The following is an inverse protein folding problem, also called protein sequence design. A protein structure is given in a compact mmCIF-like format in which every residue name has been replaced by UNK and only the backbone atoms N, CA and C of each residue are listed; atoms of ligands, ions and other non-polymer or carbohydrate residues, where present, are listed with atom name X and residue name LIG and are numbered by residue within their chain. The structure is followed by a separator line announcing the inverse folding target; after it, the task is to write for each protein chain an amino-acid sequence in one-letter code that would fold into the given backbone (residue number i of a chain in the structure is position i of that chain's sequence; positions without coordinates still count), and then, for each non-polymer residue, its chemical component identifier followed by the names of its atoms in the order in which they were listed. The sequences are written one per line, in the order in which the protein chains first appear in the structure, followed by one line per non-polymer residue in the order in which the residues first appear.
data_IF_199207130795
#
_entry.id   IF_199207130795
#
_cell.length_a   1.000
_cell.length_b   1.000
_cell.length_c   1.000
_cell.angle_alpha   90.00
_cell.angle_beta   90.00
_cell.angle_gamma   90.00
#
_symmetry.space_group_name_H-M   'P 1'
#
loop_
_entity.id
_entity.type
_entity.pdbx_description
1 polymer ?
#
# COMPACT_ATOMS: atom_id res chain seq x y z
N UNK A 1 42.87 4.21 -32.77
CA UNK A 1 43.72 3.15 -31.66
C UNK A 1 43.65 4.84 -30.54
N UNK A 2 42.63 4.06 -29.65
CA UNK A 2 42.67 5.47 -28.20
C UNK A 2 41.64 4.69 -27.86
N UNK A 3 41.68 3.90 -26.57
CA UNK A 3 40.93 3.30 -25.67
C UNK A 3 40.97 4.49 -24.58
N UNK A 4 39.36 4.23 -23.66
CA UNK A 4 38.77 5.22 -23.03
C UNK A 4 39.64 4.54 -21.31
N UNK A 5 40.21 5.44 -20.86
CA UNK A 5 40.80 5.32 -19.85
C UNK A 5 39.47 4.89 -18.63
N UNK A 6 39.58 3.54 -18.15
CA UNK A 6 38.47 3.52 -17.20
C UNK A 6 39.34 4.03 -15.98
N UNK A 7 38.88 4.71 -15.13
CA UNK A 7 39.11 5.42 -13.56
C UNK A 7 37.38 4.35 -12.92
N UNK A 8 37.59 3.83 -12.34
CA UNK A 8 37.16 3.41 -10.60
C UNK A 8 35.93 3.57 -10.28
N UNK A 9 34.97 2.48 -10.20
CA UNK A 9 34.02 2.15 -9.79
C UNK A 9 34.80 1.26 -8.49
N UNK A 10 34.16 2.39 -7.01
CA UNK A 10 34.47 2.21 -5.88
C UNK A 10 32.88 1.22 -5.65
N UNK A 11 33.63 0.06 -5.37
CA UNK A 11 32.01 -0.57 -5.09
C UNK A 11 32.12 -0.22 -3.00
N UNK A 12 31.14 0.91 -3.55
CA UNK A 12 30.49 1.31 -2.19
C UNK A 12 29.84 0.32 -1.54
N UNK A 13 30.11 -0.02 -0.33
CA UNK A 13 29.76 -0.78 0.81
C UNK A 13 28.16 -0.64 0.32
N UNK A 14 27.26 -1.91 -0.09
CA UNK A 14 26.27 -1.91 -0.51
C UNK A 14 25.39 -1.80 1.28
N UNK A 15 24.87 -1.47 1.72
CA UNK A 15 23.96 -1.07 3.16
C UNK A 15 23.15 -2.82 3.01
N UNK A 16 23.28 -3.17 3.80
CA UNK A 16 22.21 -4.66 4.34
C UNK A 16 21.66 -3.88 5.17
N UNK A 17 20.14 -4.21 4.82
CA UNK A 17 18.95 -3.99 5.52
C UNK A 17 18.37 -4.95 6.07
N UNK A 18 18.47 -5.58 7.73
CA UNK A 18 17.81 -6.81 8.54
C UNK A 18 16.41 -6.34 8.16
N UNK A 19 15.67 -7.46 8.05
CA UNK A 19 14.22 -7.82 8.36
C UNK A 19 14.13 -8.08 9.51
N UNK A 20 13.44 -7.68 10.61
CA UNK A 20 12.75 -8.68 11.49
C UNK A 20 11.84 -9.47 11.59
N UNK A 21 11.19 -10.93 11.75
CA UNK A 21 10.14 -11.04 12.02
C UNK A 21 9.47 -10.95 13.02
N UNK A 22 8.63 -10.85 12.63
CA UNK A 22 7.21 -9.69 13.54
C UNK A 22 5.75 -10.37 13.85
N UNK A 23 6.10 -11.53 12.73
CA UNK A 23 4.68 -12.22 13.02
C UNK A 23 4.83 -13.63 11.99
N UNK A 24 3.53 -14.68 11.63
CA UNK A 24 3.21 -15.26 10.75
C UNK A 24 2.28 -14.74 10.35
N UNK A 25 1.92 -15.49 8.56
CA UNK A 25 0.58 -14.81 8.01
C UNK A 25 0.13 -16.20 8.89
N UNK A 26 -1.31 -15.78 9.52
CA UNK A 26 -2.28 -16.74 9.78
C UNK A 26 -2.97 -17.37 9.14
N UNK A 27 -3.27 -18.61 9.26
CA UNK A 27 -4.39 -19.49 8.77
C UNK A 27 -5.64 -19.56 9.38
N UNK A 28 -6.66 -19.83 8.69
CA UNK A 28 -8.16 -19.93 8.91
C UNK A 28 -8.98 -21.42 8.67
N UNK A 29 -9.11 -22.60 8.59
CA UNK A 29 -9.57 -23.32 7.80
C UNK A 29 -11.02 -22.98 7.28
N UNK A 30 -11.59 -23.35 5.84
CA UNK A 30 -12.95 -22.29 5.32
C UNK A 30 -12.87 -21.60 5.27
N UNK A 31 -11.91 -20.91 5.16
CA UNK A 31 -11.51 -19.88 4.87
C UNK A 31 -9.59 -19.66 3.62
N UNK A 32 -9.82 -18.45 3.13
CA UNK A 32 -8.88 -17.80 1.90
C UNK A 32 -8.31 -16.49 2.03
N UNK A 33 -7.08 -16.10 2.36
CA UNK A 33 -6.34 -14.57 3.01
C UNK A 33 -6.69 -14.03 1.49
N UNK A 34 -7.38 -12.90 1.39
CA UNK A 34 -7.75 -12.32 0.15
C UNK A 34 -7.06 -10.67 0.22
N UNK A 35 -6.89 -10.61 0.94
CA UNK A 35 -6.53 -9.12 1.59
C UNK A 35 -5.38 -9.07 2.76
N UNK A 36 -4.54 -8.15 2.86
CA UNK A 36 -3.66 -7.97 4.61
C UNK A 36 -3.21 -6.56 3.90
N UNK A 37 -2.69 -5.95 5.25
CA UNK A 37 -1.82 -4.69 5.55
C UNK A 37 -1.61 -4.04 6.69
N UNK A 38 -1.32 -2.88 7.20
CA UNK A 38 -0.55 -2.55 8.23
C UNK A 38 -1.49 -1.18 8.58
N UNK A 39 -1.98 -0.96 9.67
CA UNK A 39 -3.15 -0.44 10.49
C UNK A 39 -2.18 0.89 10.83
N UNK A 40 -2.73 2.13 11.34
CA UNK A 40 -1.79 3.65 11.37
C UNK A 40 -1.39 2.74 12.83
N UNK A 41 -2.22 2.49 13.55
CA UNK A 41 -1.05 1.88 15.01
C UNK A 41 -0.56 0.63 15.12
N UNK A 42 0.54 0.46 14.09
CA UNK A 42 1.48 -0.78 13.13
C UNK A 42 0.70 -2.10 13.32
N UNK A 43 -1.36 -2.16 13.50
CA UNK A 43 -1.09 -3.76 13.87
C UNK A 43 -1.23 -4.33 12.41
N UNK A 44 -0.76 -5.85 12.45
CA UNK A 44 -0.69 -6.49 11.03
C UNK A 44 -2.75 -6.65 11.50
N UNK A 45 -2.99 -6.32 9.39
CA UNK A 45 -4.11 -6.53 9.14
C UNK A 45 -4.48 -8.27 7.75
N UNK A 46 -4.93 -9.00 8.46
CA UNK A 46 -5.36 -10.23 7.65
C UNK A 46 -6.89 -10.13 7.49
N UNK A 47 -7.28 -10.04 5.74
CA UNK A 47 -8.55 -10.10 6.08
C UNK A 47 -9.33 -11.32 5.00
N UNK A 48 -9.90 -12.75 5.29
CA UNK A 48 -10.17 -13.83 5.38
C UNK A 48 -11.36 -13.74 4.63
N UNK A 49 -11.54 -14.08 3.40
CA UNK A 49 -13.05 -14.73 2.68
C UNK A 49 -13.26 -16.24 2.56
N UNK A 50 -14.61 -16.30 3.25
CA UNK A 50 -15.30 -18.10 3.42
C UNK A 50 -15.10 -18.20 2.30
N UNK A 51 -14.30 -19.50 2.20
CA UNK A 51 -14.11 -20.55 0.68
C UNK A 51 -15.31 -22.11 1.10
N UNK A 52 -15.61 -22.30 0.20
CA UNK A 52 -16.95 -23.80 0.43
C UNK A 52 -15.62 -24.87 0.12
N UNK A 53 -14.66 -24.95 1.14
CA UNK A 53 -13.37 -26.23 0.56
C UNK A 53 -13.02 -26.73 -0.69
N UNK A 54 -12.68 -25.69 -1.85
CA UNK A 54 -11.58 -25.51 -2.65
C UNK A 54 -10.34 -25.44 -1.91
N UNK A 55 -9.65 -25.94 -1.92
CA UNK A 55 -8.50 -25.40 -1.61
C UNK A 55 -7.60 -24.24 -2.38
N UNK A 56 -7.94 -23.32 -1.42
CA UNK A 56 -6.88 -22.46 -2.11
C UNK A 56 -5.45 -22.24 -1.42
N UNK A 57 -4.53 -22.97 -1.33
CA UNK A 57 -3.01 -23.11 -1.15
C UNK A 57 -2.80 -21.61 -1.49
N UNK A 58 -2.47 -20.54 -0.89
CA UNK A 58 -1.09 -19.50 -0.87
C UNK A 58 -0.83 -19.05 -2.47
N UNK A 59 -1.78 -19.21 -3.66
CA UNK A 59 -1.59 -18.66 -4.85
C UNK A 59 -2.56 -17.10 -5.20
N UNK A 60 -2.35 -16.60 -4.37
CA UNK A 60 -2.96 -14.91 -4.82
C UNK A 60 -1.67 -14.29 -4.62
N UNK A 61 -0.48 -14.41 -4.44
CA UNK A 61 0.44 -13.71 -4.82
C UNK A 61 1.57 -14.26 -5.75
N UNK A 62 0.83 -13.69 -7.14
CA UNK A 62 1.57 -14.82 -8.29
C UNK A 62 1.04 -13.80 -9.03
N UNK A 63 2.09 -12.73 -10.24
CA UNK A 63 1.96 -11.63 -10.54
C UNK A 63 1.01 -12.05 -11.58
N UNK A 64 0.15 -10.62 -12.15
CA UNK A 64 -0.33 -10.80 -13.58
C UNK A 64 -1.48 -8.97 -13.60
N UNK A 65 -0.51 -8.23 -14.25
CA UNK A 65 -0.71 -6.85 -14.58
C UNK A 65 -2.37 -6.80 -14.85
N UNK A 66 -3.89 -7.43 -14.70
CA UNK A 66 -4.81 -7.42 -14.78
C UNK A 66 -5.67 -7.88 -13.74
N UNK A 67 -5.90 -7.01 -13.19
CA UNK A 67 -7.13 -6.93 -11.73
C UNK A 67 -8.46 -7.37 -12.62
N UNK A 68 -8.86 -9.16 -12.10
CA UNK A 68 -10.54 -9.33 -12.64
C UNK A 68 -11.49 -8.19 -12.30
N UNK A 69 -12.39 -7.71 -13.05
CA UNK A 69 -13.19 -7.10 -12.86
C UNK A 69 -14.49 -7.90 -11.88
N UNK A 70 -14.64 -7.13 -10.63
CA UNK A 70 -15.73 -8.11 -9.67
C UNK A 70 -17.26 -7.97 -10.17
N UNK A 71 -17.91 -9.43 -10.78
CA UNK A 71 -18.96 -9.50 -10.48
C UNK A 71 -19.89 -9.08 -8.79
N UNK A 72 -20.64 -8.21 -8.82
CA UNK A 72 -21.36 -7.93 -7.80
C UNK A 72 -22.60 -8.83 -8.00
N UNK A 73 -23.16 -9.40 -7.12
CA UNK A 73 -23.95 -10.46 -7.40
C UNK A 73 -23.91 -11.58 -5.98
N UNK A 74 -23.13 -11.64 -5.35
CA UNK A 74 -23.56 -13.14 -4.04
C UNK A 74 -22.70 -12.44 -2.83
N UNK A 75 -23.52 -12.23 -1.79
CA UNK A 75 -22.88 -12.28 -0.47
C UNK A 75 -21.87 -13.02 -0.60
N UNK A 76 -20.66 -12.04 0.33
CA UNK A 76 -19.78 -12.79 0.29
C UNK A 76 -19.19 -12.52 2.77
N UNK A 77 -18.88 -13.42 3.27
CA UNK A 77 -18.46 -13.97 4.46
C UNK A 77 -16.75 -13.32 4.28
N UNK A 78 -17.00 -12.61 5.60
CA UNK A 78 -15.39 -11.94 5.84
C UNK A 78 -15.40 -12.30 6.97
N UNK A 79 -13.89 -12.06 7.42
CA UNK A 79 -13.60 -12.37 8.94
C UNK A 79 -11.90 -11.45 9.17
N UNK A 80 -11.92 -10.46 9.45
CA UNK A 80 -10.62 -10.01 9.51
C UNK A 80 -9.80 -10.23 11.05
N UNK A 81 -8.51 -10.48 11.05
CA UNK A 81 -7.69 -10.95 12.25
C UNK A 81 -6.62 -9.27 11.76
N UNK A 82 -6.92 -8.76 13.34
CA UNK A 82 -5.61 -7.82 13.36
C UNK A 82 -5.20 -8.24 14.80
N UNK A 83 -3.54 -8.67 14.67
CA UNK A 83 -2.74 -8.79 15.09
C UNK A 83 -1.51 -7.08 15.90
N UNK A 84 -1.17 -7.45 16.34
CA UNK A 84 0.14 -6.24 17.33
C UNK A 84 0.81 -7.12 18.93
N UNK A 85 1.64 -6.77 18.82
CA UNK A 85 2.71 -7.77 19.52
C UNK A 85 2.14 -8.86 20.55
N UNK A 86 1.87 -9.88 19.93
CA UNK A 86 0.79 -11.04 20.85
C UNK A 86 -0.60 -10.85 21.24
N UNK A 87 -1.07 -9.45 20.88
CA UNK A 87 -2.75 -9.87 21.07
C UNK A 87 -3.13 -10.20 19.58
N UNK A 88 -3.98 -10.55 19.56
CA UNK A 88 -5.10 -10.99 18.65
C UNK A 88 -6.60 -10.61 18.81
N UNK A 89 -7.16 -9.39 17.70
CA UNK A 89 -8.72 -9.53 17.72
C UNK A 89 -8.74 -9.94 16.61
N UNK A 90 -10.21 -10.83 16.89
CA UNK A 90 -10.98 -11.46 15.36
C UNK A 90 -11.92 -10.45 15.41
N UNK A 91 -12.49 -10.48 14.27
CA UNK A 91 -13.78 -9.32 13.63
C UNK A 91 -14.51 -10.41 13.10
N UNK A 92 -15.75 -10.37 13.19
CA UNK A 92 -16.56 -11.25 12.56
C UNK A 92 -17.47 -9.69 11.70
N UNK A 93 -17.34 -9.98 10.45
CA UNK A 93 -18.01 -8.99 9.24
C UNK A 93 -19.65 -9.71 8.44
N UNK A 94 -20.32 -9.08 9.03
CA UNK A 94 -21.33 -9.22 8.04
C UNK A 94 -21.56 -9.76 7.09
N UNK A 95 -22.40 -10.99 5.73
CA UNK A 95 -22.32 -10.60 4.85
C UNK A 95 -22.96 -9.78 3.75
N UNK A 96 -21.49 -9.21 2.94
CA UNK A 96 -21.23 -8.14 2.31
C UNK A 96 -21.60 -8.27 0.46
N UNK A 97 -21.75 -7.14 0.12
CA UNK A 97 -21.38 -7.53 -1.74
C UNK A 97 -19.96 -6.82 -2.09
N UNK A 98 -19.02 -7.55 -1.88
CA UNK A 98 -18.13 -6.88 -2.21
C UNK A 98 -16.73 -7.76 -2.52
N UNK A 99 -16.03 -7.77 -2.98
CA UNK A 99 -14.68 -8.08 -3.92
C UNK A 99 -13.70 -7.35 -3.06
N UNK A 100 -13.71 -7.46 -1.79
CA UNK A 100 -12.55 -6.68 -0.72
C UNK A 100 -11.03 -7.22 -1.21
N UNK A 101 -10.37 -6.31 -1.90
CA UNK A 101 -8.76 -6.69 -2.08
C UNK A 101 -8.00 -5.10 -1.11
N UNK A 102 -8.32 -4.50 -0.58
CA UNK A 102 -7.75 -3.46 0.52
C UNK A 102 -8.62 -3.50 1.68
N UNK A 103 -8.29 -3.13 2.65
CA UNK A 103 -8.32 -3.04 4.16
C UNK A 103 -7.44 -2.11 5.08
N UNK A 104 -8.12 -1.22 5.25
CA UNK A 104 -7.35 -0.36 6.65
C UNK A 104 -8.29 -0.32 7.93
N UNK A 105 -8.11 0.11 9.44
CA UNK A 105 -8.77 0.37 10.36
C UNK A 105 -8.81 2.04 10.39
N UNK A 106 -9.59 2.20 10.88
CA UNK A 106 -9.84 3.64 11.65
C UNK A 106 -9.38 3.74 12.87
N UNK A 107 -8.58 5.01 13.47
CA UNK A 107 -8.69 5.46 14.72
C UNK A 107 -9.50 4.78 15.84
N UNK A 108 -10.75 4.83 15.52
CA UNK A 108 -12.01 4.22 16.39
C UNK A 108 -12.07 2.78 16.52
N UNK A 109 -11.38 1.73 15.32
CA UNK A 109 -11.82 0.47 15.55
C UNK A 109 -12.70 0.32 14.18
N UNK A 110 -13.60 1.20 13.63
CA UNK A 110 -14.14 1.16 12.12
C UNK A 110 -13.19 0.40 11.31
N UNK A 111 -13.69 -0.50 10.49
CA UNK A 111 -13.00 -0.88 9.54
C UNK A 111 -13.51 -0.69 7.73
N UNK A 112 -12.65 -0.15 6.75
CA UNK A 112 -12.72 0.09 5.94
C UNK A 112 -12.46 -1.22 4.98
N UNK A 113 -12.87 -1.51 4.15
CA UNK A 113 -13.31 -2.78 2.97
C UNK A 113 -12.82 -1.72 1.80
N UNK A 114 -12.61 -1.97 0.69
CA UNK A 114 -12.75 -1.81 -0.59
C UNK A 114 -11.80 -2.73 -1.64
N UNK A 115 -12.80 -2.78 -3.08
CA UNK A 115 -12.31 -3.37 -4.25
C UNK A 115 -11.54 -2.11 -5.16
N UNK A 116 -10.11 -2.69 -5.56
CA UNK A 116 -9.16 -1.81 -6.54
C UNK A 116 -10.12 -2.09 -7.83
N UNK A 117 -11.31 -2.47 -7.90
CA UNK A 117 -11.68 -2.12 -9.41
C UNK A 117 -13.24 -2.17 -9.00
N UNK A 118 -13.77 -0.63 -9.73
CA UNK A 118 -15.25 -0.66 -10.12
C UNK A 118 -15.75 -1.61 -10.93
N UNK A 119 -17.04 -1.79 -10.83
CA UNK A 119 -18.15 -2.79 -11.76
C UNK A 119 -19.00 -1.65 -12.82
N UNK A 120 -18.69 -1.31 -14.02
CA UNK A 120 -19.71 -0.38 -14.66
C UNK A 120 -20.87 -1.09 -15.08
N UNK A 121 -21.32 -1.97 -14.54
CA UNK A 121 -22.24 -3.20 -14.90
C UNK A 121 -23.53 -2.83 -14.10
N UNK A 122 -23.57 -2.03 -13.02
CA UNK A 122 -24.78 -1.72 -12.03
C UNK A 122 -25.02 -0.21 -12.48
N UNK A 123 -25.74 -0.08 -13.02
CA UNK A 123 -26.58 1.94 -13.51
C UNK A 123 -26.90 1.72 -12.25
N UNK A 124 -27.05 1.43 -11.11
CA UNK A 124 -27.81 2.06 -9.88
C UNK A 124 -26.79 2.05 -8.76
N UNK A 125 -25.61 2.19 -8.55
CA UNK A 125 -25.02 2.10 -7.57
C UNK A 125 -23.76 2.72 -7.74
N UNK A 126 -23.40 3.96 -7.94
CA UNK A 126 -22.43 4.82 -8.28
C UNK A 126 -21.44 4.60 -7.75
N UNK A 127 -20.04 4.04 -8.31
CA UNK A 127 -18.68 3.74 -7.73
C UNK A 127 -18.63 3.26 -6.07
N UNK A 128 -19.71 2.91 -5.55
CA UNK A 128 -19.58 2.35 -4.04
C UNK A 128 -19.08 0.91 -4.12
N UNK A 129 -17.36 1.08 -3.98
CA UNK A 129 -16.62 0.23 -4.24
C UNK A 129 -15.78 -0.20 -2.55
N UNK A 130 -16.23 0.51 -1.49
CA UNK A 130 -16.24 0.77 -0.06
C UNK A 130 -16.64 0.44 0.64
N UNK A 131 -16.84 -0.17 1.99
CA UNK A 131 -17.43 -0.85 2.81
C UNK A 131 -16.77 -0.24 3.86
N UNK A 132 -17.27 0.87 5.15
CA UNK A 132 -16.84 1.00 6.35
C UNK A 132 -18.06 -0.06 7.39
N UNK A 133 -17.28 -0.44 8.21
CA UNK A 133 -18.19 -1.46 8.95
C UNK A 133 -17.44 -0.90 10.28
N UNK A 134 -18.62 -1.04 11.79
CA UNK A 134 -18.43 -0.62 12.60
C UNK A 134 -18.54 -2.46 13.71
N UNK A 135 -18.02 -2.29 14.26
CA UNK A 135 -18.02 -3.92 14.93
C UNK A 135 -18.47 -3.47 16.01
N UNK A 136 -18.55 -2.34 16.71
CA UNK A 136 -19.15 -1.94 18.23
C UNK A 136 -20.54 -1.71 18.00
N UNK A 137 -21.30 -1.28 16.22
CA UNK A 137 -22.72 -0.90 16.33
C UNK A 137 -23.33 -1.82 15.24
N UNK A 138 -22.21 -2.65 15.24
CA UNK A 138 -22.99 -3.74 13.94
C UNK A 138 -23.11 -2.92 12.62
N UNK A 139 -23.36 -1.42 12.45
CA UNK A 139 -23.55 -0.43 11.00
C UNK A 139 -22.51 -0.93 10.19
N UNK A 140 -23.06 -0.56 8.47
CA UNK A 140 -22.20 -0.88 7.71
C UNK A 140 -22.42 0.16 6.59
N UNK A 141 -21.86 0.88 6.43
CA UNK A 141 -22.04 2.21 5.26
C UNK A 141 -21.28 2.42 4.00
N UNK A 142 -21.77 1.94 3.14
CA UNK A 142 -20.89 2.10 1.70
C UNK A 142 -20.20 3.35 1.41
N UNK A 143 -19.42 3.55 0.67
CA UNK A 143 -18.06 4.78 -0.12
C UNK A 143 -17.79 4.81 -1.33
N UNK A 144 -18.11 5.56 -2.08
CA UNK A 144 -17.30 5.35 -3.48
C UNK A 144 -16.26 5.93 -3.19
N UNK A 145 -14.73 5.05 -3.60
CA UNK A 145 -13.75 5.20 -3.74
C UNK A 145 -13.18 5.05 -4.75
N UNK A 146 -13.90 5.27 -6.25
CA UNK A 146 -13.01 5.13 -7.15
C UNK A 146 -12.89 4.01 -8.14
N UNK A 147 -12.31 3.79 -9.28
CA UNK A 147 -12.11 2.79 -9.92
C UNK A 147 -10.55 2.74 -9.98
N UNK A 148 -9.29 1.99 -10.34
CA UNK A 148 -8.44 2.04 -10.03
C UNK A 148 -7.37 2.34 -8.98
N UNK A 149 -8.23 1.69 -8.17
CA UNK A 149 -7.41 2.26 -6.76
C UNK A 149 -5.84 1.05 -6.72
N UNK A 150 -4.92 1.79 -6.66
CA UNK A 150 -3.46 0.88 -6.82
C UNK A 150 -2.90 0.79 -4.97
N UNK A 151 -3.27 1.99 -4.18
CA UNK A 151 -3.14 1.68 -2.62
C UNK A 151 -4.04 2.08 -1.98
N UNK A 152 -4.59 2.02 -0.65
CA UNK A 152 -5.49 2.97 0.50
C UNK A 152 -4.88 2.94 2.11
N UNK A 153 -4.90 3.42 2.84
CA UNK A 153 -4.26 3.39 4.35
C UNK A 153 -5.20 5.05 4.47
N UNK A 154 -5.38 4.85 6.30
CA UNK A 154 -6.08 5.42 6.94
C UNK A 154 -5.33 6.47 7.98
N UNK A 155 -5.56 7.52 8.13
CA UNK A 155 -4.72 8.11 8.81
C UNK A 155 -4.91 8.84 10.02
N UNK A 156 -4.69 9.11 11.23
CA UNK A 156 -4.93 9.46 12.45
C UNK A 156 -6.04 10.12 12.87
N UNK A 157 -6.20 11.04 11.78
CA UNK A 157 -7.77 11.90 12.01
C UNK A 157 -8.60 11.31 11.28
N UNK A 158 -8.57 9.79 10.70
CA UNK A 158 -9.63 9.16 9.77
C UNK A 158 -9.85 9.87 8.92
N UNK A 159 -9.15 10.30 7.75
CA UNK A 159 -8.96 10.57 6.68
C UNK A 159 -8.55 9.52 5.49
N UNK A 160 -9.07 8.79 4.64
CA UNK A 160 -8.93 7.64 3.92
C UNK A 160 -7.97 8.59 2.43
N UNK A 161 -6.92 8.08 2.50
CA UNK A 161 -5.67 8.38 1.20
C UNK A 161 -5.75 7.08 0.49
N UNK A 162 -6.04 7.63 -0.85
CA UNK A 162 -6.25 6.81 -1.77
C UNK A 162 -5.63 7.02 -3.03
N UNK A 163 -4.40 6.27 -3.76
CA UNK A 163 -3.36 6.49 -4.59
C UNK A 163 -4.10 5.53 -5.66
N UNK A 164 -4.06 6.16 -6.89
CA UNK A 164 -4.93 5.19 -8.12
C UNK A 164 -3.53 5.11 -9.04
N UNK A 165 -3.92 3.77 -9.83
CA UNK A 165 -2.80 3.48 -11.10
C UNK A 165 -3.90 4.11 -12.24
N UNK A 166 -3.11 4.01 -13.37
CA UNK A 166 -3.10 4.67 -14.99
C UNK A 166 -4.77 4.30 -15.06
N UNK A 167 -5.53 3.09 -14.99
CA UNK A 167 -6.54 3.21 -15.08
C UNK A 167 -7.55 3.99 -14.23
N UNK A 168 -7.50 3.88 -13.13
CA UNK A 168 -8.33 4.58 -12.75
C UNK A 168 -7.84 6.47 -12.39
N UNK A 169 -6.63 6.72 -13.10
CA UNK A 169 -6.25 8.22 -13.11
C UNK A 169 -6.73 8.65 -14.80
N UNK A 170 -6.55 8.29 -15.76
CA UNK A 170 -7.66 8.21 -17.34
C UNK A 170 -8.83 7.41 -17.33
N UNK A 171 -9.52 7.08 -16.44
CA UNK A 171 -10.84 6.63 -16.22
C UNK A 171 -11.82 7.64 -16.11
N UNK A 172 -12.96 7.59 -15.61
CA UNK A 172 -14.24 8.59 -15.80
C UNK A 172 -14.53 8.58 -13.89
N UNK A 173 -13.53 8.30 -13.00
CA UNK A 173 -14.33 8.03 -11.62
C UNK A 173 -13.59 9.32 -10.78
N UNK A 174 -13.37 9.10 -9.48
CA UNK A 174 -12.82 10.28 -8.82
C UNK A 174 -11.07 10.12 -8.27
N UNK A 175 -10.86 8.90 -9.21
CA UNK A 175 -9.49 9.04 -9.26
C UNK A 175 -8.53 9.79 -10.04
N UNK A 176 -9.15 10.56 -11.30
CA UNK A 176 -8.44 11.06 -11.84
C UNK A 176 -7.30 12.24 -11.30
N UNK A 177 -7.19 12.71 -10.05
CA UNK A 177 -6.12 13.23 -9.50
C UNK A 177 -5.12 12.41 -8.93
N UNK A 178 -5.29 10.78 -9.50
CA UNK A 178 -4.31 10.18 -9.17
C UNK A 178 -4.21 10.00 -7.81
N UNK A 179 -4.06 10.93 -6.31
CA UNK A 179 -4.40 10.72 -5.03
C UNK A 179 -5.54 11.78 -4.73
N UNK A 180 -6.27 11.44 -3.88
CA UNK A 180 -7.66 11.67 -2.99
C UNK A 180 -7.48 11.23 -2.03
N UNK A 181 -7.70 12.28 -1.04
CA UNK A 181 -8.22 12.30 0.32
C UNK A 181 -9.97 12.28 0.74
N UNK A 182 -10.36 11.56 1.25
CA UNK A 182 -11.59 11.30 1.92
C UNK A 182 -11.92 11.59 3.23
N UNK A 183 -12.85 11.69 3.51
CA UNK A 183 -13.53 12.10 5.34
C UNK A 183 -14.34 10.17 5.32
N UNK A 184 -14.03 10.29 6.65
CA UNK A 184 -14.49 8.80 7.41
C UNK A 184 -16.41 8.65 6.89
N UNK A 185 -16.51 9.33 6.23
CA UNK A 185 -18.25 9.27 5.04
C UNK A 185 -18.48 9.05 3.74
N UNK A 186 -16.43 8.82 2.99
CA UNK A 186 -16.18 8.83 1.80
C UNK A 186 -16.33 10.13 0.67
N UNK A 187 -16.69 11.57 1.85
CA UNK A 187 -16.53 12.90 0.88
C UNK A 187 -15.03 13.54 0.66
N UNK A 188 -14.87 13.74 -0.74
CA UNK A 188 -13.76 14.10 -1.16
C UNK A 188 -13.55 15.57 -0.34
N UNK A 189 -12.27 15.30 0.23
CA UNK A 189 -12.09 16.21 1.45
C UNK A 189 -10.59 17.18 0.56
N UNK A 190 -9.85 16.16 0.01
CA UNK A 190 -8.37 17.19 -0.99
C UNK A 190 -8.41 16.28 -2.08
N UNK A 191 -7.85 16.73 -2.79
CA UNK A 191 -7.11 15.85 -4.43
C UNK A 191 -6.30 16.58 -4.80
N UNK A 192 -5.14 15.68 -4.94
CA UNK A 192 -4.11 15.88 -5.95
C UNK A 192 -3.82 17.41 -6.36
N UNK A 193 -3.55 18.82 -6.80
CA UNK A 193 -4.03 19.57 -7.51
C UNK A 193 -3.92 19.79 -8.99
N UNK A 194 -4.03 20.01 -9.61
CA UNK A 194 -4.45 19.64 -11.42
C UNK A 194 -3.01 20.94 -11.77
N UNK A 195 -2.83 21.86 -11.48
CA UNK A 195 -1.65 22.62 -11.50
C UNK A 195 -0.72 22.60 -10.19
N UNK A 196 -0.71 21.54 -9.98
CA UNK A 196 0.55 21.00 -9.47
C UNK A 196 1.78 21.12 -10.83
N UNK A 197 3.19 21.34 -9.73
CA UNK A 197 4.30 20.89 -11.07
C UNK A 197 4.20 19.93 -11.98
N UNK A 198 3.73 18.81 -11.02
CA UNK A 198 3.66 17.22 -11.42
C UNK A 198 2.41 16.90 -11.45
N UNK A 199 2.31 15.51 -12.24
CA UNK A 199 0.94 14.80 -12.53
C UNK A 199 1.07 13.52 -12.21
N UNK A 200 -0.08 13.07 -11.45
CA UNK A 200 0.27 11.69 -10.60
C UNK A 200 -0.63 10.87 -12.32
N UNK A 201 0.06 10.07 -13.04
CA UNK A 201 -0.43 9.02 -14.25
C UNK A 201 -0.45 7.68 -13.20
N UNK A 202 0.28 7.69 -12.51
CA UNK A 202 0.23 6.14 -11.65
C UNK A 202 0.62 6.09 -10.29
N UNK A 203 0.01 6.48 -9.28
CA UNK A 203 0.48 6.33 -8.08
C UNK A 203 0.94 5.33 -7.18
N UNK A 204 2.60 4.93 -7.47
CA UNK A 204 3.34 3.81 -7.46
C UNK A 204 3.54 3.27 -6.04
N UNK A 205 3.36 3.64 -4.74
CA UNK A 205 3.35 4.09 -3.63
C UNK A 205 2.93 4.92 -2.61
N UNK A 206 2.16 4.63 -1.76
CA UNK A 206 1.55 5.24 -0.64
C UNK A 206 1.95 4.89 0.75
N UNK A 207 2.30 5.97 1.48
CA UNK A 207 2.80 6.26 2.93
C UNK A 207 1.96 6.93 3.51
N UNK A 208 1.49 6.48 4.60
CA UNK A 208 0.21 7.44 5.67
C UNK A 208 0.85 7.09 6.85
N UNK A 209 1.28 8.08 7.64
CA UNK A 209 1.88 8.35 8.85
C UNK A 209 1.46 9.28 9.43
N UNK A 210 1.10 9.37 11.34
CA UNK A 210 0.28 10.50 11.76
C UNK A 210 -0.92 10.86 10.94
N UNK A 211 -0.99 12.06 10.43
CA UNK A 211 -1.61 12.96 9.50
C UNK A 211 -1.16 13.43 8.16
N UNK A 212 -0.23 12.80 7.88
CA UNK A 212 0.74 13.35 6.97
C UNK A 212 0.77 11.71 5.99
N UNK A 213 0.99 11.95 4.04
CA UNK A 213 1.08 11.03 3.36
C UNK A 213 1.98 11.29 2.70
N UNK A 214 2.47 10.29 1.87
CA UNK A 214 3.96 10.81 1.36
C UNK A 214 3.78 9.34 0.15
N UNK A 215 3.88 10.01 -1.24
CA UNK A 215 3.41 9.12 -2.18
C UNK A 215 5.32 9.00 -3.09
N UNK A 216 5.13 8.22 -4.11
CA UNK A 216 6.16 8.04 -5.13
C UNK A 216 5.01 7.59 -6.44
N UNK A 217 5.37 8.42 -7.52
CA UNK A 217 4.42 8.28 -8.51
C UNK A 217 5.17 8.52 -9.73
N UNK A 218 4.33 7.99 -10.91
CA UNK A 218 4.77 8.19 -12.44
C UNK A 218 3.71 9.75 -12.83
N UNK A 219 4.60 10.26 -13.52
CA UNK A 219 5.22 10.43 -14.51
C UNK A 219 6.89 10.33 -14.47
N UNK A 220 6.83 10.70 -13.32
CA UNK A 220 8.80 11.56 -13.51
C UNK A 220 9.24 11.29 -12.50
N UNK A 221 8.73 10.23 -11.58
CA UNK A 221 9.38 9.47 -9.99
C UNK A 221 9.62 10.28 -9.31
N UNK A 222 8.80 11.66 -9.08
CA UNK A 222 9.01 12.35 -7.54
C UNK A 222 8.71 11.67 -6.49
N UNK A 223 8.88 12.55 -5.25
CA UNK A 223 8.41 11.97 -3.80
C UNK A 223 7.51 13.12 -3.76
N UNK A 224 6.46 13.21 -3.55
CA UNK A 224 5.62 14.09 -2.91
C UNK A 224 4.83 13.79 -0.86
N UNK A 225 5.76 14.59 -0.08
CA UNK A 225 5.07 14.53 1.21
C UNK A 225 3.81 16.12 0.89
N UNK A 226 3.00 15.54 1.84
CA UNK A 226 1.18 15.97 1.58
C UNK A 226 1.28 15.89 3.38
N UNK A 227 1.42 17.19 3.66
CA UNK A 227 1.53 17.69 5.21
C UNK A 227 0.31 17.52 5.57
N UNK A 228 -0.46 17.42 6.84
CA UNK A 228 -1.30 17.54 7.73
C UNK A 228 -2.63 18.76 7.12
N UNK A 229 -2.10 19.58 6.79
CA UNK A 229 -2.59 20.85 5.95
C UNK A 229 -2.58 21.30 4.68
N UNK A 230 -2.16 20.07 4.52
CA UNK A 230 -2.22 19.95 2.74
C UNK A 230 -1.23 20.18 2.02
N UNK A 231 -0.03 20.87 2.37
CA UNK A 231 1.24 21.65 2.21
C UNK A 231 1.62 20.01 1.28
N UNK A 232 2.28 20.30 0.28
CA UNK A 232 3.30 19.80 -0.67
C UNK A 232 4.56 20.39 -0.13
N UNK A 233 5.94 18.94 -0.31
CA UNK A 233 7.22 19.06 -0.13
C UNK A 233 7.87 18.12 -1.30
N UNK A 234 8.30 18.69 -2.09
CA UNK A 234 9.07 17.56 -3.24
C UNK A 234 10.52 16.92 -2.80
N UNK A 235 10.56 16.08 -3.50
CA UNK A 235 12.25 15.37 -3.84
C UNK A 235 12.08 14.72 -4.75
N UNK A 236 13.49 14.90 -6.05
CA UNK A 236 13.39 14.25 -7.12
C UNK A 236 14.29 13.41 -6.83
N UNK A 237 14.53 11.86 -7.48
CA UNK A 237 15.18 10.99 -7.19
C UNK A 237 15.38 10.50 -8.66
N UNK A 238 16.64 9.60 -9.13
CA UNK A 238 16.95 9.12 -10.39
C UNK A 238 16.19 7.62 -9.86
N UNK A 239 15.42 7.27 -9.27
CA UNK A 239 14.57 6.38 -9.13
C UNK A 239 13.45 5.88 -9.68
N UNK A 240 13.14 4.71 -9.90
CA UNK A 240 11.49 4.46 -11.21
C UNK A 240 11.15 3.24 -10.15
N UNK A 241 9.55 3.19 -10.52
CA UNK A 241 9.24 2.40 -10.55
C UNK A 241 9.08 1.23 -8.99
N UNK A 242 9.71 2.02 -8.29
CA UNK A 242 9.33 1.38 -7.09
C UNK A 242 7.91 1.36 -6.49
N UNK A 243 7.34 0.27 -6.17
CA UNK A 243 6.44 0.10 -5.35
C UNK A 243 6.04 0.17 -4.25
N UNK A 244 7.09 0.51 -2.90
CA UNK A 244 6.89 0.59 -1.43
C UNK A 244 8.16 1.08 -1.55
N UNK A 245 7.39 1.84 -0.12
CA UNK A 245 9.03 2.83 0.24
C UNK A 245 8.83 2.84 2.35
N UNK A 246 9.69 2.90 2.81
CA UNK A 246 9.41 3.57 4.69
C UNK A 246 9.98 4.96 4.63
N UNK A 247 9.69 5.93 5.08
CA UNK A 247 9.92 7.14 5.49
C UNK A 247 10.19 7.53 6.67
N UNK A 248 11.15 7.73 7.17
CA UNK A 248 11.56 8.86 8.47
C UNK A 248 11.68 10.25 8.38
N UNK A 249 11.65 11.27 9.36
CA UNK A 249 12.22 12.17 9.03
C UNK A 249 13.13 12.90 7.83
N UNK A 250 14.23 11.67 8.33
CA UNK A 250 15.73 11.92 7.41
C UNK A 250 15.72 11.36 6.69
N UNK A 251 15.33 9.66 6.28
CA UNK A 251 15.78 8.09 5.75
C UNK A 251 14.41 7.75 5.07
N UNK A 252 14.91 7.37 3.65
CA UNK A 252 13.84 6.83 3.00
C UNK A 252 14.49 5.66 2.59
N UNK A 253 13.80 4.62 2.25
CA UNK A 253 13.93 3.22 2.18
C UNK A 253 13.23 2.15 1.37
N UNK A 254 13.43 2.82 -0.13
CA UNK A 254 12.67 1.86 -1.58
C UNK A 254 12.94 0.57 -1.67
N UNK A 255 11.62 -0.04 -2.46
CA UNK A 255 11.91 -1.32 -2.55
C UNK A 255 13.14 -1.38 -4.28
N UNK A 256 13.04 -2.29 -4.83
CA UNK A 256 13.72 -2.67 -5.92
C UNK A 256 12.98 -1.86 -6.90
N UNK A 257 13.28 -1.38 -8.30
CA UNK A 257 13.14 -0.38 -9.43
C UNK A 257 12.78 -1.57 -10.37
N UNK A 258 11.93 -1.32 -11.11
CA UNK A 258 11.78 -2.42 -12.36
C UNK A 258 12.79 -3.23 -12.61
N UNK A 259 13.01 -4.91 -13.23
CA UNK A 259 13.85 -5.52 -13.62
C UNK A 259 14.61 -5.86 -12.21
N UNK A 260 15.01 -4.98 -11.40
CA UNK A 260 16.32 -5.52 -10.11
C UNK A 260 15.34 -6.24 -9.66
N UNK A 261 15.87 -7.52 -8.65
CA UNK A 261 15.87 -8.48 -8.10
C UNK A 261 14.91 -8.00 -6.80
N UNK A 262 13.98 -8.75 -6.15
CA UNK A 262 13.38 -8.66 -4.86
C UNK A 262 14.24 -8.32 -3.50
N UNK A 263 15.54 -8.98 -3.37
CA UNK A 263 16.30 -8.28 -2.45
C UNK A 263 16.92 -7.26 -2.71
N UNK A 264 16.81 -6.26 -3.79
CA UNK A 264 17.25 -5.08 -3.94
C UNK A 264 16.73 -4.13 -3.38
N UNK A 265 17.44 -2.91 -2.69
CA UNK A 265 16.39 -1.58 -2.54
C UNK A 265 17.61 -0.57 -2.30
N UNK A 266 16.90 0.23 -2.04
CA UNK A 266 17.29 2.03 -2.32
C UNK A 266 17.14 2.70 -1.04
N UNK A 267 18.40 3.43 -0.71
CA UNK A 267 18.48 4.28 0.75
C UNK A 267 18.80 5.55 0.46
N UNK A 268 17.79 6.34 0.71
CA UNK A 268 18.64 7.89 0.55
C UNK A 268 18.56 8.69 2.41
N UNK A 269 19.17 10.14 2.14
CA UNK A 269 18.79 11.19 3.07
C UNK A 269 18.08 12.12 2.70
N UNK A 270 16.76 12.38 2.86
CA UNK A 270 15.92 13.49 2.72
C UNK A 270 16.88 14.71 2.81
N UNK A 271 16.63 15.75 2.17
CA UNK A 271 17.33 17.25 2.32
C UNK A 271 16.60 17.89 2.01
N UNK A 272 17.07 19.39 2.23
CA UNK A 272 16.00 20.39 2.47
C UNK A 272 16.10 21.32 0.61
N UNK A 273 16.86 20.52 0.07
CA UNK A 273 17.64 21.18 -1.56
C UNK A 273 16.16 20.21 -2.58
N UNK A 274 15.33 19.42 -2.08
CA UNK A 274 14.32 19.16 -3.04
C UNK A 274 14.92 17.67 -4.03
N UNK A 275 16.50 17.36 -3.67
CA UNK A 275 16.85 16.33 -4.45
C UNK A 275 17.35 15.03 -3.45
N UNK A 276 16.64 13.82 -3.68
CA UNK A 276 17.19 12.79 -2.87
C UNK A 276 18.05 12.02 -3.88
N UNK A 277 19.55 12.07 -3.15
CA UNK A 277 20.39 10.93 -3.43
C UNK A 277 20.53 9.69 -2.96
N UNK A 278 20.12 8.73 -3.68
CA UNK A 278 20.00 7.15 -3.13
C UNK A 278 21.35 6.64 -3.24
N UNK A 279 21.53 5.19 -2.19
CA UNK A 279 22.83 4.37 -2.63
C UNK A 279 21.71 2.85 -2.82
N UNK A 280 21.98 2.15 -3.71
CA UNK A 280 21.58 0.85 -3.80
C UNK A 280 22.09 0.14 -2.60
N UNK A 281 21.19 -0.55 -1.61
CA UNK A 281 20.79 -1.50 -0.74
C UNK A 281 20.73 -2.56 -0.82
N UNK A 282 20.56 -4.04 0.66
CA UNK A 282 20.17 -5.11 0.32
C UNK A 282 19.25 -5.57 1.21
N UNK A 283 18.04 -5.84 0.96
CA UNK A 283 16.95 -6.62 1.90
C UNK A 283 17.38 -7.84 2.22
N UNK A 284 17.77 -8.35 3.51
CA UNK A 284 18.35 -9.57 4.17
C UNK A 284 16.93 -10.08 5.21
N UNK A 285 16.94 -11.42 4.71
CA UNK A 285 15.98 -11.97 5.59
C UNK A 285 16.62 -11.99 7.34
N UNK A 286 16.41 -12.52 8.35
CA UNK A 286 16.43 -12.97 9.86
C UNK A 286 17.97 -13.94 9.42
N UNK A 287 17.77 -15.11 8.74
CA UNK A 287 18.79 -16.02 8.54
C UNK A 287 19.69 -15.73 7.29
N UNK A 288 19.85 -14.29 7.12
CA UNK A 288 21.02 -13.73 5.85
C UNK A 288 20.83 -13.97 4.87
N UNK A 289 19.57 -14.52 4.26
CA UNK A 289 19.48 -14.82 2.82
C UNK A 289 18.82 -13.59 2.09
N UNK A 290 18.35 -13.46 0.90
CA UNK A 290 18.00 -12.19 0.19
C UNK A 290 17.06 -12.13 0.52
N UNK A 291 15.99 -11.30 0.35
CA UNK A 291 13.99 -11.07 0.49
C UNK A 291 14.24 -11.85 -0.86
N UNK A 292 12.97 -12.82 -0.44
CA UNK A 292 11.88 -13.41 -1.55
C UNK A 292 11.02 -12.59 -2.42
N UNK A 293 10.80 -12.49 -3.56
CA UNK A 293 10.00 -12.31 -3.96
C UNK A 293 8.29 -12.03 -3.18
N UNK A 294 7.35 -11.43 -3.31
CA UNK A 294 6.58 -10.99 -2.17
C UNK A 294 6.17 -9.67 -2.00
N UNK A 295 4.64 -9.57 -1.30
CA UNK A 295 4.74 -7.68 -1.56
C UNK A 295 5.04 -7.21 -0.25
N UNK A 296 5.23 -5.89 -0.74
CA UNK A 296 5.82 -4.93 0.47
C UNK A 296 5.00 -4.15 0.96
N UNK A 297 4.90 -3.40 1.73
CA UNK A 297 3.87 -2.93 2.25
C UNK A 297 4.79 -1.57 3.06
N UNK A 298 4.28 -0.22 2.82
CA UNK A 298 5.02 1.21 3.07
C UNK A 298 4.06 1.99 4.35
N UNK A 299 4.56 1.71 5.61
CA UNK A 299 4.01 2.46 6.79
C UNK A 299 4.53 2.75 7.59
N UNK A 300 4.83 4.56 7.88
CA UNK A 300 5.55 5.50 8.44
C UNK A 300 6.96 5.12 8.06
N UNK A 301 7.83 4.49 8.90
CA UNK A 301 9.37 4.91 9.00
C UNK A 301 9.60 3.38 8.71
N UNK A 302 8.71 2.14 8.43
CA UNK A 302 8.51 0.53 8.09
C UNK A 302 7.97 0.32 7.05
N UNK A 303 9.09 -0.80 6.38
CA UNK A 303 8.71 -1.61 5.05
C UNK A 303 8.71 -2.70 5.59
N UNK A 304 7.24 -3.55 5.30
CA UNK A 304 6.45 -4.61 5.81
C UNK A 304 6.88 -5.49 4.63
N UNK A 305 7.50 -6.57 4.56
CA UNK A 305 7.27 -8.08 3.81
C UNK A 305 5.88 -8.99 4.07
N UNK A 306 5.31 -8.81 3.20
CA UNK A 306 4.28 -10.07 3.39
C UNK A 306 5.40 -11.16 2.92
N UNK A 307 5.61 -12.74 3.86
CA UNK A 307 6.33 -13.93 3.10
C UNK A 307 5.01 -14.81 3.57
N UNK A 308 5.33 -16.37 2.80
CA UNK A 308 4.66 -17.46 2.99
C UNK A 308 5.00 -18.15 4.47
N UNK A 309 6.63 -17.49 4.65
CA UNK A 309 6.60 -18.14 5.75
C UNK A 309 6.73 -17.46 6.94
N UNK A 310 6.51 -15.81 6.99
CA UNK A 310 7.00 -15.06 7.98
C UNK A 310 6.13 -13.29 7.59
N UNK A 311 5.62 -12.23 8.67
CA UNK A 311 5.39 -11.35 8.40
C UNK A 311 6.88 -10.48 8.77
N UNK A 312 7.47 -9.64 7.94
CA UNK A 312 8.92 -9.12 8.34
C UNK A 312 8.67 -7.47 8.44
N UNK A 313 9.58 -6.98 9.18
CA UNK A 313 9.88 -5.93 9.12
C UNK A 313 11.00 -5.12 9.54
N UNK A 314 11.28 -4.02 8.59
CA UNK A 314 12.64 -3.58 8.35
C UNK A 314 12.43 -1.43 8.64
N UNK A 315 13.03 -0.97 9.34
CA UNK A 315 13.03 0.18 10.01
C UNK A 315 14.17 1.19 9.55
N UNK A 316 13.76 2.42 9.63
CA UNK A 316 14.32 3.56 8.78
C UNK A 316 14.48 4.48 10.06
N UNK A 317 15.53 4.61 10.12
CA UNK A 317 16.02 5.92 11.41
C UNK A 317 14.98 6.89 11.13
#
# INVERSE_FOLDING_TARGET
MMLPRGSIGGAGLIRSIQFEKIGTAPTLPGFSLTASGVAGDQSLLFLFEFSDGGASTATALRASGVLPHPKMGRLKCYRLLKSNAGSELWIDLPPLELHASKIDLFPDGRVLLASSRWNFQVETDYNLNGIIFDPQTGQASRVGLGDGISDLQIDQRGRIWVGYFDEGVFGSSVGQAGLVCFSDLGEKVWEFPADADHTIDDCYALNVTGADAAIFFYSDFPICKIGADFQLSWWQTELQGCHAFAMSATEILFSSQYQESSETAHIGQLDREGVLYTKRARLLMPDGSGRPPGRLHGRGNHLYHFGEDGIYRATVV
#
